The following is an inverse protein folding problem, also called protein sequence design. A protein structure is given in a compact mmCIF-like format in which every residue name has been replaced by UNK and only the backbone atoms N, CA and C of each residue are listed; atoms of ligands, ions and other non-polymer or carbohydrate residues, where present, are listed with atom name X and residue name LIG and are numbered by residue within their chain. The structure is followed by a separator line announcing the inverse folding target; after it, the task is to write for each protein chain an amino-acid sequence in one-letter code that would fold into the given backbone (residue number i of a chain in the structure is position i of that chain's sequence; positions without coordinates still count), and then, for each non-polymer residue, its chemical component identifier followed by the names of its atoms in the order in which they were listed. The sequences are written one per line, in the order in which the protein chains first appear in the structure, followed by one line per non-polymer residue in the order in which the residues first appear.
data_IF_817209117167
#
_entry.id   IF_817209117167
#
_cell.length_a   1.000
_cell.length_b   1.000
_cell.length_c   1.000
_cell.angle_alpha   90.00
_cell.angle_beta   90.00
_cell.angle_gamma   90.00
#
_symmetry.space_group_name_H-M   'P 1'
#
loop_
_entity.id
_entity.type
_entity.pdbx_description
1 polymer ?
#
# COMPACT_ATOMS: atom_id res chain seq x y z
N UNK A 1 8.79 -10.02 -7.66
CA UNK A 1 8.00 -8.87 -8.58
C UNK A 1 9.45 -7.69 -9.28
N UNK A 2 10.26 -7.04 -8.42
CA UNK A 2 11.31 -6.37 -8.70
C UNK A 2 11.84 -6.92 -9.77
N UNK A 3 12.27 -8.28 -10.11
CA UNK A 3 13.15 -8.91 -10.60
C UNK A 3 12.76 -9.33 -12.23
N UNK A 4 10.97 -9.19 -12.13
CA UNK A 4 10.74 -9.46 -13.75
C UNK A 4 10.67 -8.14 -13.98
N UNK A 5 11.09 -6.85 -13.34
CA UNK A 5 11.04 -5.24 -14.14
C UNK A 5 12.77 -5.11 -15.24
N UNK A 6 12.08 -4.57 -16.22
CA UNK A 6 13.37 -3.98 -17.09
C UNK A 6 13.83 -2.52 -15.89
N UNK A 7 15.02 -2.43 -15.81
CA UNK A 7 15.29 -0.64 -15.86
C UNK A 7 14.31 0.11 -16.70
N UNK A 8 14.45 0.11 -17.75
CA UNK A 8 13.63 0.98 -18.95
C UNK A 8 11.86 0.59 -18.65
N UNK A 9 11.37 -0.38 -18.27
CA UNK A 9 10.07 -0.29 -17.79
C UNK A 9 10.08 0.68 -16.63
N UNK A 10 10.53 0.11 -15.46
CA UNK A 10 10.77 1.05 -14.42
C UNK A 10 10.72 2.44 -14.71
N UNK A 11 11.79 3.30 -15.58
CA UNK A 11 11.47 4.20 -15.55
C UNK A 11 10.77 4.89 -16.74
N UNK A 12 10.30 4.19 -17.63
CA UNK A 12 8.95 4.58 -18.21
C UNK A 12 7.63 4.86 -17.78
N UNK A 13 7.23 4.27 -16.77
CA UNK A 13 5.95 3.96 -15.20
C UNK A 13 6.74 5.55 -14.32
N UNK A 14 7.95 5.50 -14.01
CA UNK A 14 8.04 6.28 -13.28
C UNK A 14 7.95 7.62 -13.92
N UNK A 15 8.33 7.78 -15.18
CA UNK A 15 8.32 9.07 -15.65
C UNK A 15 6.80 9.37 -15.78
N UNK A 16 6.10 8.06 -16.06
CA UNK A 16 4.63 8.53 -16.74
C UNK A 16 3.50 9.45 -15.37
N UNK A 17 4.41 8.52 -13.95
CA UNK A 17 3.88 9.24 -12.86
C UNK A 17 4.36 10.64 -12.43
N UNK A 18 5.61 10.72 -12.90
CA UNK A 18 6.19 12.53 -12.58
C UNK A 18 5.69 13.30 -13.25
N UNK A 19 5.02 12.98 -14.79
CA UNK A 19 4.54 13.77 -16.07
C UNK A 19 2.65 13.37 -15.19
N UNK A 20 2.17 13.22 -14.03
CA UNK A 20 0.63 13.10 -13.88
C UNK A 20 0.29 12.28 -13.74
N UNK A 21 0.85 11.16 -13.82
CA UNK A 21 -0.24 9.70 -13.60
C UNK A 21 -0.73 9.36 -12.39
N UNK A 22 -1.38 9.05 -12.00
CA UNK A 22 -2.02 8.52 -10.53
C UNK A 22 -1.18 7.37 -10.36
N UNK A 23 -0.72 6.23 -9.34
CA UNK A 23 -0.74 5.74 -8.91
C UNK A 23 -1.33 5.10 -7.58
N UNK A 24 -1.87 3.92 -7.90
CA UNK A 24 -2.35 2.73 -6.82
C UNK A 24 -1.56 1.83 -6.28
N UNK A 25 -0.60 1.64 -5.68
CA UNK A 25 0.16 0.12 -5.28
C UNK A 25 -0.60 -0.58 -4.13
N UNK A 26 -1.06 -1.62 -4.13
CA UNK A 26 -1.28 -2.68 -2.84
C UNK A 26 -0.16 -3.45 -3.12
N UNK A 27 -0.01 -3.87 -1.46
CA UNK A 27 0.55 -5.14 -0.99
C UNK A 27 2.01 -5.09 -2.30
N UNK A 28 2.01 -5.46 -2.87
CA UNK A 28 3.01 -5.81 -3.79
C UNK A 28 4.13 -4.54 -4.58
N UNK A 29 2.63 -3.88 -5.26
CA UNK A 29 2.56 -2.59 -5.60
C UNK A 29 2.65 -1.46 -4.93
N UNK A 30 2.65 -1.71 -3.20
CA UNK A 30 3.75 -0.47 -2.71
C UNK A 30 5.05 -0.83 -2.42
N UNK A 31 5.56 -1.86 -2.72
CA UNK A 31 6.91 -2.37 -2.34
C UNK A 31 7.46 -1.67 -3.62
N UNK A 32 7.02 -2.00 -5.25
CA UNK A 32 7.64 -1.49 -6.07
C UNK A 32 7.42 -0.12 -6.21
N UNK A 33 6.25 0.59 -5.25
CA UNK A 33 6.48 2.43 -5.28
C UNK A 33 8.15 2.50 -4.62
N UNK A 34 8.95 1.60 -4.39
CA UNK A 34 10.04 2.11 -3.07
C UNK A 34 10.95 2.18 -4.02
N UNK A 35 12.22 2.63 -3.49
CA UNK A 35 13.42 1.90 -3.86
C UNK A 35 14.22 1.35 -3.67
N UNK A 36 14.75 0.37 -4.65
CA UNK A 36 15.57 -0.57 -4.57
C UNK A 36 16.63 -0.59 -5.48
N UNK A 37 17.52 -1.64 -4.91
CA UNK A 37 18.75 -1.69 -5.75
C UNK A 37 18.89 -2.82 -6.47
N UNK A 38 19.86 -2.71 -7.61
CA UNK A 38 20.14 -4.54 -8.72
C UNK A 38 20.03 -5.84 -7.36
N UNK A 39 19.58 -6.92 -8.02
CA UNK A 39 18.88 -6.92 -9.14
C UNK A 39 17.22 -6.57 -9.15
N UNK A 40 16.76 -5.64 -8.04
CA UNK A 40 15.67 -5.28 -8.06
C UNK A 40 15.08 -4.12 -8.23
N UNK A 41 14.38 -3.90 -9.62
CA UNK A 41 13.84 -2.59 -10.46
C UNK A 41 12.80 -2.25 -9.17
N UNK A 42 13.06 -1.28 -8.38
CA UNK A 42 11.42 -0.37 -8.02
C UNK A 42 11.59 1.03 -8.82
N UNK A 43 9.96 1.82 -8.35
CA UNK A 43 10.06 2.74 -9.50
C UNK A 43 10.59 4.15 -8.78
N UNK A 44 10.67 3.67 -7.74
CA UNK A 44 11.28 5.09 -6.96
C UNK A 44 10.90 6.03 -7.39
N UNK A 45 9.38 6.19 -6.62
CA UNK A 45 8.20 6.99 -6.69
C UNK A 45 8.26 7.84 -5.12
N UNK A 46 9.21 6.91 -4.45
CA UNK A 46 9.32 7.83 -2.57
C UNK A 46 9.58 8.35 -2.51
N UNK A 47 10.69 8.95 -3.39
CA UNK A 47 12.35 9.98 -3.05
C UNK A 47 13.23 9.48 -2.73
N UNK A 48 13.72 7.95 -2.99
CA UNK A 48 14.97 7.23 -2.29
C UNK A 48 14.19 6.06 -1.30
N UNK A 49 13.18 6.58 -0.30
CA UNK A 49 12.68 5.49 0.48
C UNK A 49 12.52 3.83 -0.38
N UNK A 50 13.14 3.15 0.82
CA UNK A 50 12.59 2.29 0.51
C UNK A 50 11.82 1.43 2.08
N UNK A 51 10.94 0.84 1.50
CA UNK A 51 10.07 -0.03 2.48
C UNK A 51 10.59 -1.38 2.68
N UNK A 52 9.91 -1.63 4.07
CA UNK A 52 10.65 -2.97 4.60
C UNK A 52 8.86 -3.69 4.76
N UNK A 53 8.98 -5.10 5.58
CA UNK A 53 7.48 -5.66 5.69
C UNK A 53 7.53 -5.27 7.00
N UNK A 54 5.92 -5.66 7.15
CA UNK A 54 5.38 -4.83 8.70
C UNK A 54 5.75 -5.96 9.35
N UNK A 55 6.44 -5.68 11.01
CA UNK A 55 6.60 -6.73 11.84
C UNK A 55 5.70 -7.87 12.09
N UNK A 56 4.76 -8.51 11.74
CA UNK A 56 4.29 -9.59 11.62
C UNK A 56 5.07 -10.55 10.99
N UNK A 57 5.64 -9.96 10.39
CA UNK A 57 6.24 -10.76 9.24
C UNK A 57 8.04 -11.71 9.94
N UNK A 58 8.84 -10.59 10.42
CA UNK A 58 9.47 -10.94 11.71
C UNK A 58 9.56 -12.12 12.63
N UNK A 59 8.13 -12.06 12.81
CA UNK A 59 7.43 -13.64 14.07
C UNK A 59 6.71 -14.66 13.24
N UNK A 60 7.31 -14.54 11.77
CA UNK A 60 6.86 -15.69 11.46
C UNK A 60 5.39 -15.59 10.72
N UNK A 61 4.64 -14.47 10.70
CA UNK A 61 3.16 -14.75 10.52
C UNK A 61 3.62 -13.98 8.79
N UNK A 62 2.71 -15.18 8.30
CA UNK A 62 2.98 -14.66 6.50
C UNK A 62 1.31 -14.32 6.31
N UNK A 63 0.36 -14.45 6.90
CA UNK A 63 -0.76 -13.41 6.26
C UNK A 63 -1.59 -13.70 7.71
N UNK A 64 -2.57 -12.57 8.09
CA UNK A 64 -3.81 -12.09 8.98
C UNK A 64 -4.46 -11.60 8.54
N UNK A 65 -5.66 -11.27 9.68
CA UNK A 65 -6.52 -10.56 9.45
C UNK A 65 -6.06 -9.29 10.74
N UNK A 66 -5.24 -7.62 10.18
CA UNK A 66 -4.87 -7.09 10.52
C UNK A 66 -5.90 -5.79 11.10
N UNK A 67 -6.35 -5.29 12.43
CA UNK A 67 -6.75 -4.41 12.73
C UNK A 67 -5.75 -2.54 11.82
N UNK A 68 -6.31 -2.07 11.37
CA UNK A 68 -6.18 -0.91 10.94
C UNK A 68 -6.77 0.46 10.80
N UNK A 69 -6.09 1.07 11.90
CA UNK A 69 -6.81 2.22 12.60
C UNK A 69 -6.60 3.23 11.72
N UNK A 70 -7.91 3.85 11.04
CA UNK A 70 -7.81 4.83 9.84
C UNK A 70 -8.02 6.06 10.21
N UNK A 71 -7.25 7.09 9.78
CA UNK A 71 -7.30 8.57 10.81
C UNK A 71 -8.75 9.22 10.30
N UNK A 72 -9.48 9.45 11.26
CA UNK A 72 -10.64 10.07 11.12
C UNK A 72 -11.41 9.01 10.59
N UNK A 73 -11.51 8.26 11.30
CA UNK A 73 -12.44 6.49 10.81
C UNK A 73 -12.62 5.16 11.55
N UNK A 74 -12.89 4.67 11.44
CA UNK A 74 -13.32 3.53 12.04
C UNK A 74 -11.88 2.54 12.11
N UNK A 75 -11.40 1.53 13.39
CA UNK A 75 -10.53 0.57 12.80
C UNK A 75 -11.41 -0.43 11.44
N UNK A 76 -10.42 -1.13 10.88
CA UNK A 76 -11.19 -2.23 10.05
C UNK A 76 -9.86 -3.42 9.84
N UNK A 77 -10.63 -4.54 9.91
CA UNK A 77 -9.60 -5.22 9.84
C UNK A 77 -9.37 -5.83 8.19
N UNK A 78 -8.34 -6.16 8.39
CA UNK A 78 -7.66 -5.81 6.57
C UNK A 78 -7.09 -7.20 6.45
N UNK A 79 -7.35 -7.77 4.92
CA UNK A 79 -6.15 -8.62 4.36
C UNK A 79 -4.97 -7.93 4.98
N UNK A 80 -3.91 -9.06 5.12
CA UNK A 80 -2.32 -8.75 4.81
C UNK A 80 -1.56 -10.19 4.76
N UNK A 81 -0.96 -9.79 3.88
CA UNK A 81 -0.14 -11.28 3.86
C UNK A 81 1.58 -10.52 2.56
N UNK A 82 2.24 -10.60 3.60
CA UNK A 82 3.88 -10.08 3.41
C UNK A 82 3.62 -8.51 2.79
N UNK A 83 2.74 -7.72 3.39
CA UNK A 83 2.95 -6.18 2.81
C UNK A 83 3.79 -5.50 3.88
N UNK A 84 4.58 -4.42 3.47
CA UNK A 84 4.69 -3.13 3.32
C UNK A 84 4.65 -2.78 5.17
N UNK A 85 5.31 -1.88 5.53
CA UNK A 85 4.92 -0.59 5.94
C UNK A 85 5.75 0.51 5.60
N UNK A 86 4.96 1.21 5.32
CA UNK A 86 5.25 2.72 4.42
C UNK A 86 6.39 3.79 5.51
N UNK A 87 6.99 3.32 6.78
CA UNK A 87 7.91 4.38 7.21
C UNK A 87 8.65 5.10 6.39
N UNK A 88 8.50 6.56 6.52
CA UNK A 88 9.63 7.62 5.86
C UNK A 88 9.17 8.29 4.94
N UNK A 89 7.85 8.08 4.19
CA UNK A 89 7.23 8.78 3.32
C UNK A 89 5.90 8.85 3.48
N UNK A 90 5.30 9.83 2.75
CA UNK A 90 4.21 10.20 2.56
C UNK A 90 3.12 10.06 3.94
N UNK A 91 2.08 10.91 3.55
CA UNK A 91 1.21 10.83 5.10
C UNK A 91 0.07 9.48 5.41
N UNK A 92 0.27 9.61 6.75
CA UNK A 92 -0.81 8.36 6.94
C UNK A 92 -2.11 8.58 7.05
N UNK A 93 -2.63 8.03 6.17
CA UNK A 93 -3.99 7.10 6.13
C UNK A 93 -4.43 6.21 7.03
N UNK A 94 -3.77 5.25 7.07
CA UNK A 94 -4.07 4.14 8.16
C UNK A 94 -2.87 3.51 8.71
N UNK A 95 -3.10 3.29 9.96
CA UNK A 95 -1.66 2.96 10.60
C UNK A 95 -2.15 1.02 11.17
N UNK A 96 -1.00 0.45 11.59
CA UNK A 96 -0.79 -0.79 12.16
C UNK A 96 -0.82 -0.51 13.08
N UNK A 97 -0.79 -2.50 14.16
CA UNK A 97 -1.51 -2.06 15.74
C UNK A 97 0.16 -1.56 16.12
N UNK A 98 1.32 -1.56 15.61
CA UNK A 98 2.56 -0.93 15.95
C UNK A 98 2.92 0.15 16.18
N UNK A 99 1.52 1.12 15.35
CA UNK A 99 1.26 2.49 14.67
C UNK A 99 2.39 3.17 13.58
N UNK A 100 3.28 2.07 13.03
CA UNK A 100 3.94 2.58 11.82
C UNK A 100 2.97 2.59 10.49
N UNK A 101 3.45 3.01 9.67
CA UNK A 101 1.99 3.34 8.49
C UNK A 101 1.74 2.32 7.83
N UNK A 102 0.56 1.50 7.37
CA UNK A 102 -0.19 0.47 6.72
C UNK A 102 -0.53 1.30 5.44
N UNK A 103 -1.36 2.01 5.34
CA UNK A 103 -1.57 3.10 4.21
C UNK A 103 -1.10 4.75 4.02
N UNK A 104 -0.83 4.80 3.31
CA UNK A 104 0.08 6.51 2.90
C UNK A 104 -0.24 6.64 1.55
N UNK A 105 -0.50 8.38 1.89
CA UNK A 105 -0.74 8.96 0.24
C UNK A 105 0.67 10.02 0.15
N UNK A 106 0.65 10.44 -0.74
CA UNK A 106 1.65 11.66 -1.25
C UNK A 106 1.76 12.13 -2.87
N UNK A 107 2.68 13.13 -2.97
CA UNK A 107 2.81 13.11 -4.75
C UNK A 107 4.56 12.69 -4.98
N UNK A 108 4.49 12.33 -5.94
CA UNK A 108 5.66 12.00 -7.43
C UNK A 108 5.67 13.07 -8.46
N UNK A 109 6.08 14.75 -8.60
CA UNK A 109 5.92 14.96 -9.88
C UNK A 109 4.47 15.68 -9.52
N UNK A 110 3.76 15.41 -10.29
CA UNK A 110 2.57 16.01 -10.63
C UNK A 110 1.90 14.46 -10.55
N UNK A 111 2.49 13.29 -10.35
CA UNK A 111 1.66 12.20 -10.20
C UNK A 111 0.75 12.05 -8.54
N UNK A 112 -0.38 11.63 -8.25
CA UNK A 112 -0.96 11.45 -6.85
C UNK A 112 -0.64 9.84 -6.89
N UNK A 113 -0.33 9.39 -5.54
CA UNK A 113 0.52 8.65 -5.45
C UNK A 113 -0.25 7.87 -4.12
N UNK A 114 -1.00 6.72 -3.96
CA UNK A 114 -1.88 6.16 -2.76
C UNK A 114 -1.19 4.68 -2.84
N UNK A 115 -0.62 3.94 -1.13
CA UNK A 115 -0.04 3.17 -0.82
C UNK A 115 -0.76 2.39 0.25
N UNK A 116 -1.08 0.63 -0.02
CA UNK A 116 -1.80 0.41 0.81
C UNK A 116 -0.91 -0.73 0.95
N UNK A 117 -0.01 -1.09 2.58
CA UNK A 117 0.14 -2.83 2.81
C UNK A 117 -0.55 -3.83 3.01
N UNK A 118 -1.98 -3.68 3.17
CA UNK A 118 -2.80 -4.33 3.21
C UNK A 118 -3.89 -4.76 2.14
N UNK A 119 -4.52 -5.26 1.61
CA UNK A 119 -5.38 -6.09 1.18
C UNK A 119 -6.94 -5.73 1.08
N UNK A 120 -7.76 -4.10 1.25
CA UNK A 120 -8.96 -3.75 1.36
C UNK A 120 -9.82 -4.39 0.55
N UNK A 121 -9.43 -5.02 -0.89
CA UNK A 121 -10.34 -5.69 -1.79
C UNK A 121 -9.98 -6.91 -1.85
N UNK A 122 -9.55 -7.53 -0.80
CA UNK A 122 -9.48 -9.32 -0.57
C UNK A 122 -10.79 -9.97 -0.37
N UNK A 123 -11.10 -10.40 -1.64
CA UNK A 123 -12.03 -11.51 -1.92
C UNK A 123 -12.35 -12.75 -0.37
N UNK A 124 -13.54 -13.06 -0.44
CA UNK A 124 -13.95 -13.75 0.62
C UNK A 124 -13.02 -15.14 0.87
N UNK A 125 -12.55 -15.67 -0.09
CA UNK A 125 -11.91 -16.96 -0.16
C UNK A 125 -10.83 -16.50 -0.23
N UNK A 126 -10.07 -15.77 0.07
CA UNK A 126 -8.53 -15.36 0.58
C UNK A 126 -8.55 -15.15 1.98
N UNK A 127 -9.74 -14.86 2.85
CA UNK A 127 -10.12 -14.41 4.20
C UNK A 127 -10.31 -15.85 5.04
N UNK A 128 -10.47 -17.17 4.06
CA UNK A 128 -11.14 -18.34 4.97
C UNK A 128 -9.62 -18.94 5.93
N UNK A 129 -10.16 -19.07 6.95
CA UNK A 129 -9.93 -19.74 8.11
C UNK A 129 -8.74 -18.89 9.18
N UNK A 130 -9.05 -17.11 8.73
CA UNK A 130 -8.99 -16.08 9.81
C UNK A 130 -10.57 -15.60 10.12
N UNK A 131 -9.75 -14.59 11.48
CA UNK A 131 -11.23 -14.40 11.65
C UNK A 131 -11.40 -12.97 12.19
N UNK A 132 -12.32 -12.21 11.00
CA UNK A 132 -12.23 -10.91 11.26
C UNK A 132 -13.38 -10.11 11.49
N UNK A 133 -13.25 -9.26 12.41
CA UNK A 133 -14.07 -8.15 13.10
C UNK A 133 -15.24 -7.65 11.82
N UNK A 134 -14.44 -7.02 10.95
CA UNK A 134 -14.97 -6.19 9.62
C UNK A 134 -15.33 -7.00 8.80
N UNK A 135 -16.80 -7.24 8.65
CA UNK A 135 -17.38 -7.62 7.05
C UNK A 135 -16.60 -7.41 5.77
N UNK A 136 -16.31 -8.21 4.75
CA UNK A 136 -15.75 -7.92 3.29
C UNK A 136 -15.97 -6.92 3.09
N UNK A 137 -17.64 -6.86 2.83
CA UNK A 137 -17.74 -5.54 2.35
C UNK A 137 -17.83 -4.21 2.76
N UNK A 138 -17.61 -4.13 4.41
CA UNK A 138 -16.97 -3.02 4.43
C UNK A 138 -15.58 -2.54 4.16
N UNK A 139 -14.78 -3.63 4.17
CA UNK A 139 -13.36 -3.53 3.31
C UNK A 139 -13.48 -3.32 1.70
N UNK A 140 -14.56 -3.91 1.18
CA UNK A 140 -14.22 -3.49 -0.23
C UNK A 140 -15.28 -1.97 -0.68
N UNK A 141 -15.95 -1.72 0.46
CA UNK A 141 -16.08 0.02 0.45
C UNK A 141 -15.11 0.21 0.44
N UNK A 142 -14.32 0.03 2.06
CA UNK A 142 -13.08 1.05 1.61
C UNK A 142 -12.12 1.04 0.73
N UNK A 143 -11.79 0.24 0.08
CA UNK A 143 -10.78 -0.16 -1.59
C UNK A 143 -11.80 0.56 -2.01
N UNK A 144 -13.10 0.81 -2.19
CA UNK A 144 -13.36 1.67 -3.11
C UNK A 144 -13.07 2.96 -3.15
N UNK A 145 -12.96 3.64 -1.47
CA UNK A 145 -12.18 4.83 -1.27
C UNK A 145 -11.00 5.18 -1.90
N UNK A 146 -10.30 4.18 -1.84
CA UNK A 146 -8.95 4.66 -2.11
C UNK A 146 -8.54 4.92 -2.99
N UNK A 147 -9.56 3.49 -4.22
CA UNK A 147 -9.77 4.09 -5.94
C UNK A 147 -10.05 5.20 -6.54
N UNK A 148 -11.40 5.78 -5.70
CA UNK A 148 -11.61 6.58 -6.25
C UNK A 148 -10.59 7.94 -5.37
N UNK A 149 -9.77 7.76 -4.55
CA UNK A 149 -9.47 8.97 -4.08
C UNK A 149 -7.46 9.22 -5.35
N UNK A 150 -7.60 7.73 -5.88
CA UNK A 150 -6.11 7.73 -6.57
C UNK A 150 -6.78 8.14 -8.02
N UNK A 151 -8.00 7.74 -8.38
CA UNK A 151 -8.55 8.09 -9.26
C UNK A 151 -9.02 9.86 -9.97
N UNK A 152 -9.57 10.53 -8.56
CA UNK A 152 -9.77 11.60 -8.79
C UNK A 152 -8.67 12.92 -7.75
N UNK A 153 -7.58 12.22 -7.73
CA UNK A 153 -6.68 12.52 -6.31
C UNK A 153 -6.97 13.76 -5.15
N UNK A 154 -7.83 12.97 -4.65
CA UNK A 154 -9.01 13.52 -3.92
C UNK A 154 -7.88 13.19 -2.22
N UNK A 155 -7.52 14.22 -1.24
CA UNK A 155 -6.62 13.61 -0.25
C UNK A 155 -7.83 12.84 0.35
N UNK A 156 -7.08 11.65 1.19
CA UNK A 156 -7.86 11.39 2.77
C UNK A 156 -7.43 11.97 4.12
N UNK A 157 -8.33 11.57 4.91
CA UNK A 157 -7.43 11.89 6.33
C UNK A 157 -6.41 12.05 6.49
N UNK A 158 -5.95 12.21 7.05
CA UNK A 158 -4.33 11.63 8.04
C UNK A 158 -4.32 12.79 8.87
#
# INVERSE_FOLDING_TARGET
MGKSMTPDATGNIRKAVQDGLNYLGICGGGFLAGKYDPPYNGLNLTSGVRFGFYAAERRGIRKAAVPIAVVGGPTLDQYWEDGPEFTGWGEAVGKYPDGTPAIVEGTFGAGWIILSGVHPEAPENWRHGMTFQTPASVDHAYAGTLIRAALNRTSLAH
#
